data_IF_679871700410
#
_entry.id   IF_679871700410
#
_cell.length_a   1.000
_cell.length_b   1.000
_cell.length_c   1.000
_cell.angle_alpha   90.00
_cell.angle_beta   90.00
_cell.angle_gamma   90.00
#
_symmetry.space_group_name_H-M   'P 1'
#
loop_
_entity.id
_entity.type
_entity.pdbx_description
1 polymer ?
#
# COMPACT_ATOMS: atom_id res chain seq x y z
N UNK A 1 -42.39 -25.82 14.94
CA UNK A 1 -41.16 -24.85 15.30
C UNK A 1 -39.94 -25.57 15.14
N UNK A 2 -40.18 -26.16 14.79
CA UNK A 2 -38.63 -27.26 14.61
C UNK A 2 -38.06 -27.17 13.76
N UNK A 3 -38.59 -26.36 12.20
CA UNK A 3 -37.52 -26.44 11.19
C UNK A 3 -37.12 -24.74 10.93
N UNK A 4 -38.02 -23.73 11.96
CA UNK A 4 -37.13 -22.58 12.19
C UNK A 4 -35.91 -22.37 12.69
N UNK A 5 -36.45 -23.21 13.51
CA UNK A 5 -34.18 -23.20 14.37
C UNK A 5 -33.18 -23.93 13.63
N UNK A 6 -33.94 -24.31 12.85
CA UNK A 6 -32.76 -25.26 11.95
C UNK A 6 -32.01 -24.07 10.60
N UNK A 7 -32.72 -23.84 10.41
CA UNK A 7 -32.73 -22.53 8.92
C UNK A 7 -31.97 -21.26 10.02
N UNK A 8 -32.00 -21.24 10.89
CA UNK A 8 -31.23 -19.40 11.68
C UNK A 8 -29.62 -20.37 12.06
N UNK A 9 -29.80 -21.75 12.56
CA UNK A 9 -28.30 -22.24 12.62
C UNK A 9 -27.42 -22.06 11.32
N UNK A 10 -28.39 -22.63 10.46
CA UNK A 10 -27.27 -22.78 9.05
C UNK A 10 -27.09 -21.49 8.48
N UNK A 11 -27.64 -20.26 9.08
CA UNK A 11 -27.10 -18.93 8.71
C UNK A 11 -25.98 -18.25 9.43
N UNK A 12 -25.66 -18.94 10.52
CA UNK A 12 -24.37 -18.36 11.46
C UNK A 12 -23.24 -19.59 11.16
N UNK A 13 -23.58 -20.00 10.19
CA UNK A 13 -22.22 -21.35 9.87
C UNK A 13 -21.44 -20.71 8.36
N UNK A 14 -22.28 -19.74 7.95
CA UNK A 14 -22.20 -19.48 6.51
C UNK A 14 -21.42 -18.15 5.93
N UNK A 15 -20.82 -17.81 7.06
CA UNK A 15 -19.68 -16.38 6.58
C UNK A 15 -18.57 -16.62 7.46
N UNK A 16 -17.31 -17.68 7.14
CA UNK A 16 -16.28 -17.77 6.88
C UNK A 16 -15.54 -17.01 6.17
N UNK A 17 -15.76 -15.19 6.15
CA UNK A 17 -14.95 -14.47 6.09
C UNK A 17 -13.35 -14.70 5.86
N UNK A 18 -12.72 -14.50 4.83
CA UNK A 18 -11.63 -14.88 4.30
C UNK A 18 -10.69 -13.68 4.81
N UNK A 19 -9.96 -14.10 6.02
CA UNK A 19 -9.68 -13.44 7.04
C UNK A 19 -8.32 -12.72 6.17
N UNK A 20 -8.42 -11.63 5.68
CA UNK A 20 -7.02 -11.05 5.13
C UNK A 20 -6.16 -10.63 6.67
N UNK A 21 -4.76 -10.97 6.20
CA UNK A 21 -3.89 -10.89 7.37
C UNK A 21 -2.79 -9.52 6.76
N UNK A 22 -2.87 -8.44 8.02
CA UNK A 22 -1.72 -7.47 7.28
C UNK A 22 -0.65 -7.33 8.14
N UNK A 23 0.65 -8.24 7.48
CA UNK A 23 2.04 -7.95 8.28
C UNK A 23 3.07 -6.39 8.05
N UNK A 24 3.14 -6.05 8.41
CA UNK A 24 4.11 -4.32 8.42
C UNK A 24 5.32 -4.76 9.08
N UNK A 25 6.05 -4.01 8.56
CA UNK A 25 7.61 -3.76 9.06
C UNK A 25 8.27 -2.52 8.74
N UNK A 26 9.26 -1.65 8.97
CA UNK A 26 9.74 -0.50 8.86
C UNK A 26 11.74 -0.72 8.81
N UNK A 27 12.29 -0.27 8.26
CA UNK A 27 13.62 -0.17 7.88
C UNK A 27 14.06 1.51 8.09
N UNK A 28 14.95 1.02 9.05
CA UNK A 28 15.57 2.58 9.39
C UNK A 28 14.63 3.16 10.54
N UNK A 29 15.17 4.16 10.83
CA UNK A 29 14.56 4.90 12.02
C UNK A 29 13.88 5.73 11.77
N UNK A 30 12.10 5.76 12.61
CA UNK A 30 11.13 6.57 12.49
C UNK A 30 11.66 7.87 12.42
N UNK A 31 13.20 8.84 13.26
CA UNK A 31 13.10 9.89 13.25
C UNK A 31 13.77 10.64 11.81
N UNK A 32 14.48 9.52 11.23
CA UNK A 32 15.31 9.76 9.91
C UNK A 32 14.34 9.88 9.04
N UNK A 33 14.67 11.14 7.56
CA UNK A 33 14.15 10.79 6.65
C UNK A 33 14.75 9.40 5.87
N UNK A 34 14.10 9.21 4.84
CA UNK A 34 14.40 7.98 3.87
C UNK A 34 14.24 6.47 4.71
N UNK A 35 13.39 6.15 5.41
CA UNK A 35 12.77 4.66 5.92
C UNK A 35 11.89 4.16 5.24
N UNK A 36 11.88 2.70 5.22
CA UNK A 36 10.75 2.31 4.37
C UNK A 36 9.79 1.65 4.90
N UNK A 37 8.49 2.11 4.76
CA UNK A 37 7.22 0.85 4.94
C UNK A 37 6.71 -0.45 4.51
N UNK A 38 6.94 -1.00 4.71
CA UNK A 38 6.78 -2.53 4.42
C UNK A 38 5.71 -3.17 4.29
N UNK A 39 4.54 -3.60 3.40
CA UNK A 39 3.02 -3.63 4.07
C UNK A 39 2.91 -5.44 3.44
N UNK A 40 2.80 -6.17 3.85
CA UNK A 40 2.72 -7.52 3.12
C UNK A 40 1.03 -7.69 3.87
N UNK A 41 -0.25 -7.72 2.98
CA UNK A 41 -1.58 -8.33 3.24
C UNK A 41 -1.17 -9.71 2.45
N UNK A 42 -1.61 -10.64 3.32
CA UNK A 42 -2.41 -11.94 3.04
C UNK A 42 -3.26 -12.70 2.73
N UNK A 43 -4.10 -13.39 1.91
CA UNK A 43 -5.29 -13.88 1.84
C UNK A 43 -5.11 -15.36 1.58
N UNK A 44 -6.55 -16.15 1.43
CA UNK A 44 -6.50 -17.57 1.18
C UNK A 44 -5.84 -17.43 -0.29
N UNK A 45 -5.95 -16.04 -1.34
CA UNK A 45 -5.85 -16.20 -2.81
C UNK A 45 -4.63 -15.59 -2.72
N UNK A 46 -4.44 -14.45 -2.46
CA UNK A 46 -3.23 -13.69 -2.51
C UNK A 46 -2.33 -13.41 -1.63
N UNK A 47 -1.20 -12.92 -2.09
CA UNK A 47 -0.05 -12.30 -1.49
C UNK A 47 0.36 -10.86 -2.14
N UNK A 48 -0.15 -9.42 -1.22
CA UNK A 48 0.06 -8.20 -1.49
C UNK A 48 1.61 -7.58 -1.02
N UNK A 49 2.23 -7.70 -1.23
CA UNK A 49 3.72 -6.79 -1.43
C UNK A 49 3.65 -5.21 -1.23
N UNK A 50 3.74 -4.16 -0.71
CA UNK A 50 3.71 -3.04 -1.20
C UNK A 50 5.36 -2.61 -0.11
N UNK A 51 5.66 -1.15 -0.58
CA UNK A 51 7.06 -1.10 -0.36
C UNK A 51 6.80 0.39 -0.50
N UNK A 52 6.85 1.24 -0.06
CA UNK A 52 6.85 2.51 0.67
C UNK A 52 8.14 3.12 1.16
N UNK A 53 8.56 4.21 0.20
CA UNK A 53 9.85 4.92 0.95
C UNK A 53 9.59 6.33 1.27
N UNK A 54 9.72 6.79 2.68
CA UNK A 54 9.33 8.07 3.53
C UNK A 54 10.48 8.68 4.19
N UNK A 55 10.04 9.73 3.35
CA UNK A 55 11.42 10.64 3.51
C UNK A 55 10.75 12.01 4.35
N UNK A 56 9.83 12.90 4.53
CA UNK A 56 9.45 13.61 5.90
C UNK A 56 8.20 13.19 6.13
N UNK A 57 7.54 14.30 6.71
CA UNK A 57 6.06 14.12 6.88
C UNK A 57 4.95 14.09 5.78
N UNK A 58 3.97 13.64 5.80
CA UNK A 58 2.91 13.39 4.91
C UNK A 58 3.86 13.43 3.16
N UNK A 59 5.05 12.66 3.00
CA UNK A 59 6.01 12.60 1.84
C UNK A 59 6.33 11.23 1.73
N UNK A 60 5.29 10.40 1.14
CA UNK A 60 5.63 8.96 -0.16
C UNK A 60 5.61 8.78 -1.14
N UNK A 61 6.93 7.43 -1.31
CA UNK A 61 6.78 7.28 -3.08
C UNK A 61 6.53 5.91 -2.88
N UNK A 62 5.73 5.10 -3.81
CA UNK A 62 5.52 3.63 -3.70
C UNK A 62 6.76 2.81 -4.16
N UNK A 63 7.22 2.23 -4.42
CA UNK A 63 8.75 1.80 -4.51
C UNK A 63 8.38 0.38 -4.95
N UNK A 64 7.72 -0.29 -4.65
CA UNK A 64 6.81 -1.75 -5.13
C UNK A 64 5.24 -2.22 -4.64
N UNK A 65 4.96 -2.27 -5.90
CA UNK A 65 3.45 -2.55 -5.43
C UNK A 65 3.15 -4.26 -6.18
N UNK A 66 3.47 -5.39 -5.60
CA UNK A 66 2.96 -6.74 -6.67
C UNK A 66 2.23 -8.06 -5.26
N UNK A 67 1.46 -8.19 -6.46
CA UNK A 67 0.50 -9.00 -6.09
C UNK A 67 0.63 -10.63 -6.28
N UNK A 68 0.79 -11.23 -6.03
CA UNK A 68 1.41 -12.63 -5.87
C UNK A 68 -0.42 -13.85 -5.99
N UNK A 69 -0.24 -14.74 -6.18
CA UNK A 69 -1.04 -16.32 -6.42
C UNK A 69 -0.67 -16.52 -5.08
N UNK A 70 -1.54 -17.31 -4.58
CA UNK A 70 -0.74 -17.77 -2.79
C UNK A 70 -0.38 -19.41 -4.47
N UNK A 71 -1.15 -19.78 -4.92
CA UNK A 71 -0.65 -20.92 -5.18
C UNK A 71 0.67 -20.94 -6.34
N UNK A 72 1.03 -20.18 -6.82
CA UNK A 72 2.38 -19.75 -7.49
C UNK A 72 3.96 -19.21 -6.80
N UNK A 73 3.35 -18.99 -5.53
CA UNK A 73 4.43 -18.02 -4.64
C UNK A 73 5.95 -18.99 -4.73
N UNK A 74 5.79 -20.21 -4.53
CA UNK A 74 6.66 -21.42 -4.68
C UNK A 74 7.75 -21.14 -5.93
N UNK A 75 7.13 -20.97 -7.56
CA UNK A 75 7.24 -20.73 -8.60
C UNK A 75 7.85 -19.60 -8.88
N UNK A 76 7.15 -18.39 -8.44
CA UNK A 76 7.60 -17.07 -7.98
C UNK A 76 9.11 -16.79 -7.45
N UNK A 77 9.14 -17.62 -6.47
CA UNK A 77 10.70 -17.27 -5.44
C UNK A 77 11.63 -18.26 -6.67
N UNK A 78 11.54 -19.32 -6.96
CA UNK A 78 12.46 -20.01 -7.38
C UNK A 78 13.04 -19.28 -8.97
N UNK A 79 12.37 -18.74 -9.55
CA UNK A 79 12.28 -17.94 -10.87
C UNK A 79 12.63 -16.60 -10.65
N UNK A 80 12.82 -15.87 -9.61
CA UNK A 80 12.91 -14.83 -9.37
C UNK A 80 14.20 -14.37 -8.38
N UNK A 81 15.25 -14.31 -8.80
CA UNK A 81 16.64 -14.26 -8.01
C UNK A 81 16.66 -13.30 -7.33
N UNK A 82 15.52 -12.24 -6.98
CA UNK A 82 15.57 -10.73 -6.40
C UNK A 82 15.13 -10.70 -5.34
N UNK A 83 13.53 -11.50 -5.62
CA UNK A 83 12.30 -11.47 -4.80
C UNK A 83 11.95 -12.70 -4.16
N UNK A 84 12.09 -13.29 -2.79
CA UNK A 84 11.98 -14.41 -2.02
C UNK A 84 10.95 -13.60 -0.82
N UNK A 85 9.70 -14.66 -0.76
CA UNK A 85 8.67 -14.49 0.40
C UNK A 85 8.05 -15.78 0.87
N UNK A 86 8.60 -15.78 1.90
CA UNK A 86 8.24 -17.11 2.58
C UNK A 86 7.44 -17.01 3.69
N UNK A 87 5.91 -17.03 3.86
CA UNK A 87 4.82 -17.07 4.20
C UNK A 87 4.68 -18.11 5.88
N UNK A 88 4.88 -17.34 7.17
CA UNK A 88 4.94 -18.75 8.02
C UNK A 88 3.78 -18.43 8.72
N UNK A 89 3.57 -19.24 9.81
CA UNK A 89 2.62 -18.80 11.67
C UNK A 89 3.23 -17.29 12.16
N UNK A 90 1.94 -16.57 11.82
CA UNK A 90 1.79 -15.15 12.14
C UNK A 90 3.34 -14.15 12.25
N UNK A 91 3.62 -14.49 10.78
CA UNK A 91 4.88 -13.70 10.58
C UNK A 91 4.98 -14.22 8.77
N UNK A 92 6.09 -12.92 8.16
CA UNK A 92 6.53 -13.39 6.86
C UNK A 92 7.60 -12.95 6.22
N UNK A 93 8.41 -13.75 6.21
CA UNK A 93 9.97 -13.85 5.83
C UNK A 93 10.05 -13.07 4.08
N UNK A 94 10.44 -11.97 4.21
CA UNK A 94 10.99 -10.97 2.67
C UNK A 94 12.06 -10.96 2.73
N UNK A 95 12.76 -11.30 1.31
CA UNK A 95 13.91 -11.09 0.61
C UNK A 95 13.93 -10.08 -0.67
N UNK A 96 14.24 -8.60 -0.37
CA UNK A 96 14.05 -8.24 -1.77
C UNK A 96 15.30 -7.48 -1.81
N UNK A 97 16.76 -8.07 -2.87
CA UNK A 97 17.87 -7.93 -3.18
C UNK A 97 17.66 -6.62 -3.86
N UNK A 98 16.58 -5.99 -4.46
CA UNK A 98 16.62 -4.67 -5.29
C UNK A 98 16.72 -3.93 -4.37
N UNK A 99 15.93 -3.94 -3.12
CA UNK A 99 15.72 -2.53 -2.02
C UNK A 99 16.27 -2.86 -0.81
N UNK A 100 17.57 -4.05 -0.86
CA UNK A 100 18.46 -4.40 0.00
C UNK A 100 17.68 -4.55 1.12
N UNK A 101 16.28 -5.72 1.27
CA UNK A 101 15.41 -5.84 2.46
C UNK A 101 15.98 -7.12 2.37
N UNK A 102 15.89 -7.67 3.82
CA UNK A 102 16.32 -9.26 4.43
C UNK A 102 15.46 -9.33 5.76
N UNK A 103 14.11 -9.38 5.81
CA UNK A 103 13.77 -9.47 7.09
C UNK A 103 12.11 -9.97 7.21
N UNK A 104 12.52 -10.24 8.65
CA UNK A 104 11.13 -11.23 9.55
C UNK A 104 10.15 -10.06 9.70
N UNK A 105 9.09 -10.07 8.99
CA UNK A 105 7.86 -8.92 9.04
C UNK A 105 6.74 -9.23 10.17
N UNK A 106 6.77 -8.19 10.92
CA UNK A 106 5.39 -9.10 11.80
C UNK A 106 5.21 -7.59 12.54
N UNK A 107 3.61 -8.11 12.59
CA UNK A 107 2.75 -6.55 12.75
C UNK A 107 3.35 -5.54 13.86
N UNK A 108 3.63 -4.11 12.97
CA UNK A 108 4.71 -3.10 13.58
C UNK A 108 4.11 -1.96 13.19
N UNK A 109 3.40 -1.30 14.08
CA UNK A 109 3.26 0.33 13.70
C UNK A 109 3.82 1.30 12.76
N UNK A 110 3.14 1.75 11.80
CA UNK A 110 3.84 2.08 10.42
C UNK A 110 3.59 4.07 11.22
N UNK A 111 3.87 4.48 10.12
CA UNK A 111 3.54 6.13 10.28
C UNK A 111 2.31 6.79 9.91
N UNK A 112 1.72 6.37 9.13
CA UNK A 112 0.51 6.46 8.66
C UNK A 112 -0.10 5.70 8.16
N UNK A 113 -1.18 4.96 8.00
CA UNK A 113 -1.88 4.00 7.47
C UNK A 113 -1.76 3.61 5.59
N UNK A 114 -2.05 2.45 5.61
CA UNK A 114 -1.76 1.85 4.28
C UNK A 114 -2.15 2.89 3.25
N UNK A 115 -3.66 3.30 3.41
CA UNK A 115 -4.57 3.76 2.59
C UNK A 115 -4.12 5.40 2.14
N UNK A 116 -3.43 5.94 3.16
CA UNK A 116 -2.59 7.10 3.31
C UNK A 116 -1.35 7.41 2.30
N UNK A 117 -0.56 6.30 2.94
CA UNK A 117 0.70 6.24 2.23
C UNK A 117 0.48 5.63 0.84
N UNK A 118 -0.66 4.92 -0.06
CA UNK A 118 -1.23 5.14 -1.14
C UNK A 118 -1.58 6.35 -2.14
N UNK A 119 -2.10 7.26 -1.24
CA UNK A 119 -2.86 8.48 -1.80
C UNK A 119 -2.08 9.21 -2.21
N UNK A 120 -1.08 9.79 -0.88
CA UNK A 120 0.34 10.09 -0.81
C UNK A 120 1.36 9.93 -2.54
N UNK A 121 1.22 8.71 -1.95
CA UNK A 121 2.33 8.46 -3.09
C UNK A 121 2.11 8.50 -4.64
N UNK A 122 0.77 8.28 -4.23
CA UNK A 122 -0.04 8.54 -6.00
C UNK A 122 -0.16 10.15 -6.24
N UNK A 123 -0.04 10.91 -5.52
CA UNK A 123 0.32 12.40 -5.61
C UNK A 123 1.61 12.36 -6.02
N UNK A 124 2.43 12.37 -5.73
CA UNK A 124 4.10 11.75 -5.72
C UNK A 124 4.23 11.73 -6.86
N UNK A 125 3.46 10.48 -7.37
CA UNK A 125 3.80 9.93 -8.85
C UNK A 125 3.34 10.93 -10.30
N UNK A 126 2.67 11.55 -9.72
CA UNK A 126 2.01 12.42 -10.20
C UNK A 126 2.38 13.91 -10.97
N UNK A 127 2.67 14.23 -9.71
CA UNK A 127 3.53 15.53 -9.39
C UNK A 127 5.32 15.13 -10.13
N UNK A 128 6.02 14.09 -9.91
CA UNK A 128 7.16 14.25 -10.28
C UNK A 128 7.15 13.86 -12.21
N UNK A 129 6.19 13.88 -12.47
CA UNK A 129 5.99 13.99 -14.16
C UNK A 129 6.14 15.62 -14.64
N UNK A 130 6.43 16.37 -13.52
CA UNK A 130 6.71 17.85 -14.05
C UNK A 130 7.71 18.33 -12.94
N UNK A 131 8.54 19.23 -13.74
CA UNK A 131 9.55 19.92 -13.12
C UNK A 131 9.79 20.55 -11.84
N UNK A 132 8.63 21.36 -11.36
CA UNK A 132 8.29 22.34 -10.82
C UNK A 132 6.82 22.15 -9.80
N UNK A 133 6.51 20.75 -9.90
CA UNK A 133 5.06 20.43 -9.46
C UNK A 133 5.48 19.51 -7.89
N UNK A 134 5.12 20.03 -6.81
CA UNK A 134 5.15 19.48 -5.83
C UNK A 134 3.87 18.34 -5.26
N UNK A 135 3.80 17.51 -5.39
CA UNK A 135 2.30 16.61 -4.68
C UNK A 135 1.62 17.46 -3.88
N UNK A 136 2.06 18.18 -2.73
CA UNK A 136 1.04 18.79 -1.48
C UNK A 136 0.83 20.23 -2.66
N UNK A 137 0.72 20.26 -3.66
CA UNK A 137 0.02 21.93 -4.79
C UNK A 137 -1.31 20.83 -5.50
N UNK A 138 -1.50 19.22 -5.12
CA UNK A 138 -2.42 18.46 -6.02
C UNK A 138 -3.35 18.04 -4.88
N UNK A 139 -3.53 18.43 -3.49
CA UNK A 139 -4.42 18.01 -2.72
C UNK A 139 -4.25 19.04 -1.03
N UNK A 140 -4.94 18.91 -0.67
CA UNK A 140 -5.49 19.61 1.30
C UNK A 140 -5.29 18.42 1.99
N UNK A 141 -4.69 19.00 3.23
CA UNK A 141 -4.51 18.01 4.30
C UNK A 141 -6.06 16.98 4.54
N UNK A 142 -7.14 17.57 4.41
CA UNK A 142 -8.27 17.19 4.65
C UNK A 142 -8.59 15.99 3.37
N UNK A 143 -8.71 16.52 2.31
CA UNK A 143 -8.47 15.14 1.18
C UNK A 143 -8.26 13.59 1.47
N UNK A 144 -7.61 13.53 2.14
CA UNK A 144 -6.84 12.02 2.89
C UNK A 144 -7.85 11.53 3.28
N UNK A 145 -8.68 12.03 3.30
CA UNK A 145 -10.38 11.58 4.70
C UNK A 145 -11.02 10.43 2.86
N UNK A 146 -10.94 11.85 2.14
CA UNK A 146 -11.30 11.21 1.17
C UNK A 146 -11.21 9.61 0.85
N UNK A 147 -12.38 8.91 -0.21
CA UNK A 147 -11.49 7.28 -0.12
C UNK A 147 -10.28 7.18 -1.17
N UNK A 148 -9.62 6.86 -1.53
CA UNK A 148 -8.43 6.03 -2.28
C UNK A 148 -8.60 6.73 -3.91
N UNK A 149 -10.22 6.21 -4.46
CA UNK A 149 -10.70 6.97 -5.70
C UNK A 149 -11.01 7.81 -5.85
N UNK A 150 -11.91 8.47 -4.76
CA UNK A 150 -12.40 10.06 -4.76
C UNK A 150 -10.85 10.48 -4.97
N UNK A 151 -9.91 10.62 -4.40
CA UNK A 151 -8.60 11.02 -3.70
C UNK A 151 -8.14 11.10 -4.90
N UNK A 152 -7.56 10.33 -5.52
CA UNK A 152 -7.00 10.37 -7.38
C UNK A 152 -8.03 10.68 -8.08
N UNK A 153 -8.97 10.90 -8.12
CA UNK A 153 -9.72 11.66 -9.30
C UNK A 153 -9.48 13.47 -9.00
N UNK A 154 -10.02 13.66 -7.27
CA UNK A 154 -9.07 14.92 -6.96
C UNK A 154 -8.26 15.50 -7.68
N UNK A 155 -6.79 14.75 -6.98
CA UNK A 155 -5.39 14.76 -7.32
C UNK A 155 -5.46 15.15 -9.55
N UNK A 156 -6.23 14.59 -10.12
CA UNK A 156 -6.35 14.36 -11.45
C UNK A 156 -6.70 15.56 -12.08
N UNK A 157 -7.97 16.20 -10.99
CA UNK A 157 -8.82 17.06 -11.68
C UNK A 157 -7.63 18.58 -11.54
N UNK A 158 -6.91 18.75 -9.73
CA UNK A 158 -6.21 20.04 -9.34
C UNK A 158 -4.84 19.89 -10.23
N UNK A 159 -4.46 18.57 -10.42
CA UNK A 159 -3.27 18.63 -11.81
C UNK A 159 -3.55 19.85 -12.54
N UNK A 160 -4.83 19.34 -13.66
CA UNK A 160 -5.01 19.92 -14.69
C UNK A 160 -5.32 21.02 -14.48
N UNK A 161 -5.89 21.85 -13.56
CA UNK A 161 -6.45 23.29 -12.91
C UNK A 161 -4.66 24.04 -12.50
N UNK A 162 -4.01 22.95 -11.87
CA UNK A 162 -2.45 23.87 -11.76
C UNK A 162 -1.99 23.96 -12.73
N UNK A 163 -1.62 23.11 -13.93
CA UNK A 163 -0.82 23.24 -14.92
C UNK A 163 -1.68 24.36 -15.91
N UNK A 164 -3.23 24.38 -16.04
CA UNK A 164 -3.32 26.23 -16.93
C UNK A 164 -3.08 27.28 -15.96
N UNK A 165 -2.74 27.59 -14.61
CA UNK A 165 -2.46 28.56 -13.98
C UNK A 165 -1.29 29.15 -14.54
N UNK A 166 -0.10 27.91 -13.92
CA UNK A 166 1.53 28.01 -14.78
C UNK A 166 1.45 28.55 -16.29
N UNK A 167 0.59 28.02 -17.57
CA UNK A 167 0.15 28.43 -18.41
C UNK A 167 -0.11 29.62 -18.54
N UNK A 168 -0.95 30.50 -17.65
CA UNK A 168 -1.52 31.67 -17.53
C UNK A 168 -0.95 32.74 -17.09
N UNK A 169 0.55 32.44 -16.42
CA UNK A 169 1.07 33.33 -15.62
C UNK A 169 2.70 33.37 -16.06
N UNK A 170 2.78 32.09 -17.34
CA UNK A 170 4.30 32.35 -18.00
C UNK A 170 3.54 32.56 -19.59
N UNK A 171 2.95 33.78 -19.69
CA UNK A 171 2.54 34.34 -20.90
C UNK A 171 2.40 35.65 -20.82
#
# INVERSE_FOLDING_TARGET
MKIIFSIILTFCFGLTGFSQETYTARKGSRFFPGHLHIVMQVDSTEIHYQLFNHWYSLSYAQSRDIKIPINKLEDYGEQNDTLTIIVHDKKVKLIDKRNKLDRKIKHQKLCASVETMRKISYANSIAEKYDDMMHFYLYEREDLELTEEEFKKLVDNNLKEEIKKRHANNG
#
